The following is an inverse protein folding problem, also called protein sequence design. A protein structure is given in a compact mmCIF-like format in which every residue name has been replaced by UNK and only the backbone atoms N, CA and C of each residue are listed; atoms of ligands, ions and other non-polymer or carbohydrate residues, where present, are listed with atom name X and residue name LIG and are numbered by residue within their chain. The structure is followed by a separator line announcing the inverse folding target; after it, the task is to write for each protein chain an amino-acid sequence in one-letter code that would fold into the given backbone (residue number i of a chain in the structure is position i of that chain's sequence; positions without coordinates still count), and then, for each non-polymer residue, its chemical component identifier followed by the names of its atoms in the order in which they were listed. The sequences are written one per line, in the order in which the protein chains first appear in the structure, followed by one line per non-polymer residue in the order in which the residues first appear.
data_IF_235824416798
#
_entry.id   IF_235824416798
#
_cell.length_a   1.000
_cell.length_b   1.000
_cell.length_c   1.000
_cell.angle_alpha   90.00
_cell.angle_beta   90.00
_cell.angle_gamma   90.00
#
_symmetry.space_group_name_H-M   'P 1'
#
loop_
_entity.id
_entity.type
_entity.pdbx_description
1 polymer ?
#
# COMPACT_ATOMS: atom_id res chain seq x y z
N UNK A 1 -3.59 -21.23 6.49
CA UNK A 1 -4.04 -20.26 5.92
C UNK A 1 -2.87 -19.29 6.88
N UNK A 2 -2.47 -18.30 5.54
CA UNK A 2 -1.23 -17.58 5.53
C UNK A 2 -1.16 -16.25 6.78
N UNK A 3 0.10 -15.60 7.93
CA UNK A 3 -0.34 -15.04 8.27
C UNK A 3 0.91 -14.17 8.50
N UNK A 4 0.92 -12.76 8.79
CA UNK A 4 2.17 -11.85 8.57
C UNK A 4 3.49 -12.30 9.53
N UNK A 5 4.49 -12.14 9.00
CA UNK A 5 5.56 -12.30 9.84
C UNK A 5 5.99 -11.41 10.83
N UNK A 6 6.98 -11.21 11.50
CA UNK A 6 7.14 -10.14 12.00
C UNK A 6 7.30 -9.03 12.08
N UNK A 7 8.40 -8.56 10.61
CA UNK A 7 8.87 -7.43 9.96
C UNK A 7 7.06 -6.36 9.45
N UNK A 8 5.87 -7.88 8.61
CA UNK A 8 4.96 -7.72 8.41
C UNK A 8 4.27 -6.72 9.22
N UNK A 9 3.76 -7.27 10.49
CA UNK A 9 3.46 -6.64 11.71
C UNK A 9 3.67 -5.90 12.36
N UNK A 10 4.79 -5.38 12.53
CA UNK A 10 5.82 -4.00 12.80
C UNK A 10 4.88 -3.31 11.96
N UNK A 11 5.32 -3.27 10.82
CA UNK A 11 4.50 -2.17 9.73
C UNK A 11 3.28 -2.23 9.94
N UNK A 12 2.63 -2.69 9.51
CA UNK A 12 1.12 -2.97 9.29
C UNK A 12 0.86 -2.32 10.74
N UNK A 13 1.42 -2.63 11.92
CA UNK A 13 0.70 -1.71 12.86
C UNK A 13 1.06 -0.20 12.99
N UNK A 14 1.77 -0.05 12.64
CA UNK A 14 2.15 1.74 12.88
C UNK A 14 0.97 2.76 11.63
N UNK A 15 0.18 1.50 11.00
CA UNK A 15 -0.94 2.20 9.67
C UNK A 15 -2.19 2.48 10.37
N UNK A 16 -2.85 3.52 10.11
CA UNK A 16 -4.60 3.61 10.45
C UNK A 16 -5.31 2.27 10.63
N UNK A 17 -6.27 2.52 11.86
CA UNK A 17 -6.89 0.52 11.64
C UNK A 17 -7.49 0.00 10.52
N UNK A 18 -8.61 1.36 9.79
CA UNK A 18 -8.75 0.93 8.91
C UNK A 18 -7.83 -0.21 7.43
N UNK A 19 -6.67 0.52 7.35
CA UNK A 19 -5.63 -0.04 7.03
C UNK A 19 -5.32 -1.68 7.12
N UNK A 20 -5.33 -1.59 8.82
CA UNK A 20 -4.90 -2.85 9.91
C UNK A 20 -6.16 -3.81 9.27
N UNK A 21 -7.07 -3.45 9.15
CA UNK A 21 -8.56 -4.28 8.80
C UNK A 21 -8.61 -4.87 7.72
N UNK A 22 -7.97 -4.29 6.87
CA UNK A 22 -7.79 -4.43 4.91
C UNK A 22 -6.92 -5.17 5.01
N UNK A 23 -5.90 -5.53 5.67
CA UNK A 23 -5.27 -6.37 5.26
C UNK A 23 -4.88 -7.37 6.33
N UNK A 24 -5.24 -7.16 7.25
CA UNK A 24 -5.86 -8.73 8.02
C UNK A 24 -6.57 -9.41 7.70
N UNK A 25 -8.36 -8.57 6.40
CA UNK A 25 -8.77 -9.71 6.06
C UNK A 25 -7.85 -10.55 4.64
N UNK A 26 -7.34 -9.59 4.27
CA UNK A 26 -6.80 -10.01 2.86
C UNK A 26 -5.51 -11.19 3.17
N UNK A 27 -4.94 -11.16 3.84
CA UNK A 27 -4.18 -12.15 4.69
C UNK A 27 -4.81 -13.96 4.82
N UNK A 28 -5.74 -13.64 4.97
CA UNK A 28 -6.47 -14.80 5.02
C UNK A 28 -6.71 -15.56 4.08
N UNK A 29 -6.39 -15.37 2.51
CA UNK A 29 -6.53 -15.39 1.39
C UNK A 29 -5.35 -15.38 0.35
N UNK A 30 -4.71 -14.23 0.12
CA UNK A 30 -3.93 -14.40 -0.37
C UNK A 30 -1.98 -14.09 0.84
N UNK A 31 -1.63 -15.08 0.60
CA UNK A 31 0.18 -14.10 1.04
C UNK A 31 0.58 -13.68 0.75
N UNK A 32 0.92 -12.71 1.56
CA UNK A 32 1.67 -11.05 1.32
C UNK A 32 2.23 -10.69 2.28
N UNK A 33 3.10 -9.67 2.55
CA UNK A 33 3.89 -9.12 3.04
C UNK A 33 4.03 -7.44 3.01
N UNK A 34 3.55 -6.75 4.37
CA UNK A 34 3.73 -5.48 4.39
C UNK A 34 5.20 -4.87 4.79
N UNK A 35 5.40 -3.99 3.43
CA UNK A 35 6.89 -3.42 3.61
C UNK A 35 7.17 -2.58 3.71
N UNK A 36 6.41 -1.38 4.32
CA UNK A 36 6.03 -0.08 4.87
C UNK A 36 4.69 -0.05 5.57
N UNK A 37 4.63 1.06 6.76
CA UNK A 37 3.65 1.66 7.22
C UNK A 37 3.93 2.88 7.16
N UNK A 38 4.48 3.45 8.57
CA UNK A 38 4.85 5.06 8.48
C UNK A 38 6.09 5.46 8.28
N UNK A 39 6.36 6.34 7.61
CA UNK A 39 7.84 6.75 6.98
C UNK A 39 8.09 8.00 7.61
N UNK A 40 9.24 7.79 8.39
CA UNK A 40 9.58 9.20 8.95
C UNK A 40 10.06 10.34 7.57
N UNK A 41 10.91 11.44 8.32
CA UNK A 41 11.02 12.69 7.68
C UNK A 41 12.32 12.42 6.57
N UNK A 42 13.60 12.12 6.90
CA UNK A 42 14.50 11.81 6.49
C UNK A 42 14.08 10.68 5.30
N UNK A 43 13.46 9.44 5.64
CA UNK A 43 13.52 8.37 4.49
C UNK A 43 12.47 9.05 3.63
N UNK A 44 11.31 9.79 3.90
CA UNK A 44 10.87 10.32 2.85
C UNK A 44 11.41 11.27 2.08
N UNK A 45 12.19 12.05 2.33
CA UNK A 45 12.98 13.14 1.89
C UNK A 45 13.98 12.77 0.97
N UNK A 46 14.37 11.54 1.42
CA UNK A 46 15.77 10.76 0.80
C UNK A 46 15.22 9.97 -0.58
N UNK A 47 13.70 9.77 -0.49
CA UNK A 47 12.89 9.10 -1.28
C UNK A 47 12.66 9.78 -2.30
N UNK A 48 12.16 11.03 -1.98
CA UNK A 48 11.16 12.33 -3.21
C UNK A 48 12.80 12.47 -3.86
N UNK A 49 14.21 12.32 -3.16
CA UNK A 49 15.66 13.28 -4.30
C UNK A 49 15.99 11.76 -4.49
N UNK A 50 15.38 10.84 -4.62
CA UNK A 50 15.91 9.41 -5.29
C UNK A 50 14.85 9.52 -6.87
N UNK A 51 14.01 10.43 -6.86
CA UNK A 51 13.05 10.68 -7.21
C UNK A 51 11.83 8.80 -7.73
N UNK A 52 11.79 8.01 -5.87
CA UNK A 52 10.83 7.12 -5.97
C UNK A 52 9.45 7.69 -5.07
N UNK A 53 9.64 9.07 -4.93
CA UNK A 53 7.98 9.63 -4.05
C UNK A 53 7.90 11.23 -4.84
N UNK A 54 7.00 11.19 -5.22
CA UNK A 54 6.48 12.78 -5.39
C UNK A 54 6.12 14.28 -4.91
N UNK A 55 6.92 12.81 -3.42
CA UNK A 55 6.24 14.57 -2.68
C UNK A 55 7.31 14.47 -1.62
N UNK A 56 7.66 15.48 -1.03
CA UNK A 56 8.41 15.32 -0.24
C UNK A 56 7.60 15.59 1.84
N UNK A 57 8.37 15.18 2.94
CA UNK A 57 7.70 15.31 4.34
C UNK A 57 7.73 16.70 4.27
N UNK A 58 6.51 17.31 4.77
CA UNK A 58 5.26 15.85 5.33
C UNK A 58 4.09 15.26 4.43
N UNK A 59 4.44 15.54 3.06
CA UNK A 59 3.32 16.13 2.44
C UNK A 59 2.66 14.69 1.76
N UNK A 60 3.62 13.43 2.40
CA UNK A 60 3.65 11.80 1.81
C UNK A 60 2.70 11.46 3.08
N UNK A 61 2.00 10.34 2.19
CA UNK A 61 0.91 9.82 2.81
C UNK A 61 1.62 8.83 3.74
N UNK A 62 2.82 8.29 4.15
CA UNK A 62 2.81 7.51 4.87
C UNK A 62 3.06 8.64 5.98
N UNK A 63 3.22 9.91 5.80
CA UNK A 63 4.26 10.52 6.67
C UNK A 63 2.99 10.63 8.02
N UNK A 64 1.81 10.49 7.91
CA UNK A 64 0.88 10.84 8.87
C UNK A 64 1.30 9.78 10.01
N UNK A 65 0.59 9.86 11.22
CA UNK A 65 1.05 9.30 12.60
C UNK A 65 -0.30 8.84 12.90
N UNK A 66 -1.44 7.87 12.75
CA UNK A 66 -0.84 6.54 12.09
C UNK A 66 -0.78 6.98 10.53
N UNK A 67 0.16 6.00 10.05
CA UNK A 67 0.27 6.30 8.48
C UNK A 67 -0.90 6.28 7.84
N UNK A 68 -1.25 7.21 6.32
CA UNK A 68 -2.87 6.98 5.96
C UNK A 68 -2.53 6.07 4.73
N UNK A 69 -1.19 5.38 4.38
CA UNK A 69 -0.80 4.64 3.15
C UNK A 69 -0.03 3.63 4.20
N UNK A 70 0.35 2.41 2.92
CA UNK A 70 0.67 1.26 3.25
C UNK A 70 1.48 0.11 2.04
N UNK A 71 2.30 0.27 2.21
CA UNK A 71 2.88 -0.71 0.85
C UNK A 71 3.05 -2.18 1.22
N UNK A 72 1.73 -3.00 0.33
CA UNK A 72 2.16 -4.34 0.36
C UNK A 72 1.87 -5.37 -0.77
N UNK A 73 2.65 -6.73 -0.64
CA UNK A 73 3.06 -6.89 -1.98
C UNK A 73 2.55 -8.62 -1.81
N UNK A 74 2.17 -9.07 -2.81
CA UNK A 74 2.04 -10.70 -2.57
C UNK A 74 3.02 -11.70 -2.53
N UNK A 75 3.44 -12.65 -1.56
CA UNK A 75 4.18 -13.35 -1.26
C UNK A 75 4.86 -14.29 -2.25
N UNK A 76 5.70 -14.89 -2.72
CA UNK A 76 7.35 -14.60 -2.23
C UNK A 76 7.41 -12.99 -3.33
N UNK A 77 7.89 -12.13 -2.70
CA UNK A 77 8.10 -10.98 -2.95
C UNK A 77 9.01 -11.05 -4.60
N UNK A 78 8.50 -9.79 -5.53
CA UNK A 78 8.38 -10.04 -6.96
C UNK A 78 7.92 -8.77 -7.17
N UNK A 79 8.67 -7.52 -7.32
CA UNK A 79 8.37 -6.47 -7.86
C UNK A 79 7.84 -6.05 -9.31
N UNK A 80 9.13 -7.38 -9.87
CA UNK A 80 9.22 -7.23 -11.68
C UNK A 80 7.66 -7.67 -12.13
N UNK A 81 7.32 -8.61 -11.51
CA UNK A 81 5.79 -9.26 -11.98
C UNK A 81 4.45 -8.47 -11.72
N UNK A 82 4.61 -7.78 -12.56
CA UNK A 82 3.48 -6.53 -12.09
C UNK A 82 1.61 -7.10 -12.67
N UNK A 83 1.82 -8.43 -13.50
CA UNK A 83 0.39 -9.23 -13.62
C UNK A 83 0.30 -9.42 -12.21
N UNK A 84 1.01 -10.42 -10.66
CA UNK A 84 0.42 -10.65 -10.03
C UNK A 84 0.57 -9.23 -8.72
N UNK A 85 0.84 -8.31 -8.93
CA UNK A 85 0.63 -7.51 -8.36
C UNK A 85 -0.77 -6.42 -8.60
N UNK A 86 -0.87 -6.40 -10.05
CA UNK A 86 -2.19 -6.12 -10.14
C UNK A 86 -3.33 -6.85 -9.75
N UNK A 87 -3.48 -8.20 -9.65
CA UNK A 87 -4.17 -9.39 -9.70
C UNK A 87 -4.29 -8.73 -8.14
N UNK A 88 -3.58 -8.66 -7.43
CA UNK A 88 -3.66 -8.51 -5.69
C UNK A 88 -4.30 -7.36 -5.59
N UNK A 89 -3.77 -6.18 -6.12
CA UNK A 89 -4.20 -5.21 -5.75
C UNK A 89 -5.64 -5.09 -6.15
N UNK A 90 -6.43 -5.55 -7.50
CA UNK A 90 -7.56 -5.86 -7.63
C UNK A 90 -8.84 -6.63 -6.23
N UNK A 91 -7.77 -7.47 -5.98
CA UNK A 91 -8.83 -8.63 -4.50
C UNK A 91 -8.52 -7.61 -3.55
N UNK A 92 -7.58 -6.44 -2.72
CA UNK A 92 -7.48 -5.20 -1.91
C UNK A 92 -7.71 -4.62 -2.15
N UNK A 93 -8.36 -3.96 -3.54
CA UNK A 93 -9.50 -2.94 -3.15
C UNK A 93 -10.84 -3.39 -3.09
N UNK A 94 -11.23 -4.36 -3.98
CA UNK A 94 -12.62 -5.22 -3.65
C UNK A 94 -12.74 -5.79 -2.37
N UNK A 95 -11.95 -6.30 -1.55
CA UNK A 95 -12.19 -6.21 0.05
C UNK A 95 -12.25 -4.88 0.81
N UNK A 96 -11.32 -3.77 0.79
CA UNK A 96 -11.55 -2.67 0.91
C UNK A 96 -13.26 -1.91 0.65
N UNK A 97 -13.66 -1.90 -0.21
CA UNK A 97 -14.98 -2.01 -0.51
C UNK A 97 -15.89 -2.64 0.20
N UNK A 98 -16.15 -4.02 0.16
CA UNK A 98 -17.15 -4.27 0.75
C UNK A 98 -17.06 -4.02 2.74
N UNK A 99 -15.68 -3.99 2.98
CA UNK A 99 -15.85 -3.40 4.43
C UNK A 99 -16.08 -1.78 4.39
N UNK A 100 -16.49 -1.10 3.93
CA UNK A 100 -17.15 0.36 3.67
C UNK A 100 -15.99 1.43 3.64
N UNK A 101 -14.72 0.42 3.31
CA UNK A 101 -13.10 1.07 3.23
C UNK A 101 -13.26 1.86 1.88
N UNK A 102 -12.63 2.95 1.81
CA UNK A 102 -12.24 3.83 0.19
C UNK A 102 -10.47 3.64 0.45
N UNK A 103 -9.84 2.71 -0.81
CA UNK A 103 -8.32 2.96 -0.73
C UNK A 103 -8.03 3.55 -2.31
N UNK A 104 -7.12 4.45 -2.52
CA UNK A 104 -6.47 3.94 -3.83
C UNK A 104 -5.04 3.26 -3.82
N UNK A 105 -5.11 2.63 -4.98
CA UNK A 105 -4.04 2.05 -5.09
C UNK A 105 -2.76 2.76 -6.03
N UNK A 106 -1.71 2.53 -5.86
CA UNK A 106 -0.32 3.61 -6.59
C UNK A 106 -0.35 3.06 -7.99
N UNK A 107 -0.91 2.57 -8.66
CA UNK A 107 -1.17 2.56 -10.23
C UNK A 107 -2.70 3.02 -10.77
N UNK A 108 -3.16 3.55 -9.35
CA UNK A 108 -4.64 3.65 -10.50
C UNK A 108 -5.22 5.15 -9.60
N UNK A 109 -3.86 6.46 -10.12
CA UNK A 109 -4.41 7.62 -8.91
C UNK A 109 -5.62 8.45 -9.26
N UNK A 110 -6.52 7.97 -9.87
CA UNK A 110 -7.84 8.73 -10.71
C UNK A 110 -8.87 8.02 -10.09
N UNK A 111 -8.91 6.46 -9.62
CA UNK A 111 -9.82 5.81 -9.47
C UNK A 111 -10.52 4.96 -10.36
N UNK A 112 -10.29 5.61 -11.53
CA UNK A 112 -11.01 5.27 -12.98
C UNK A 112 -10.86 3.31 -13.40
N UNK A 113 -10.24 2.45 -12.41
CA UNK A 113 -10.32 1.60 -13.13
C UNK A 113 -9.39 1.40 -14.44
N UNK A 114 -8.54 1.76 -14.81
CA UNK A 114 -7.93 2.01 -15.99
C UNK A 114 -6.26 2.78 -16.02
N UNK A 115 -5.42 1.57 -15.56
CA UNK A 115 -3.72 1.53 -15.47
C UNK A 115 -3.42 2.87 -16.70
N UNK A 116 -4.28 2.37 -17.80
CA UNK A 116 -3.17 2.93 -18.85
C UNK A 116 -3.41 3.84 -18.74
N UNK A 117 -3.93 4.87 -18.29
CA UNK A 117 -3.50 6.74 -18.43
C UNK A 117 -2.85 6.81 -17.24
N UNK A 118 -2.11 6.11 -16.00
CA UNK A 118 -1.13 6.14 -14.60
C UNK A 118 0.38 6.74 -15.46
N UNK A 119 0.80 7.94 -15.08
CA UNK A 119 2.01 8.37 -15.38
C UNK A 119 2.74 7.60 -14.41
N UNK A 120 2.94 8.05 -12.91
CA UNK A 120 3.43 7.65 -12.09
C UNK A 120 2.81 6.55 -11.11
N UNK A 121 3.61 4.68 -11.45
CA UNK A 121 3.84 3.68 -10.52
C UNK A 121 4.11 3.41 -9.49
N UNK A 122 3.50 3.01 -8.98
CA UNK A 122 3.60 2.59 -7.00
C UNK A 122 2.83 1.12 -6.69
N UNK A 123 3.59 0.26 -7.45
CA UNK A 123 2.33 -1.13 -7.62
C UNK A 123 2.36 -1.70 -5.69
N UNK A 124 2.86 -1.35 -4.88
CA UNK A 124 2.30 -2.20 -3.82
C UNK A 124 1.61 -0.98 -2.98
N UNK A 125 1.58 0.40 -3.61
CA UNK A 125 1.08 1.59 -2.96
C UNK A 125 -0.33 1.36 -2.59
N UNK A 126 -0.36 1.70 -1.06
CA UNK A 126 -2.38 1.87 -1.20
C UNK A 126 -2.20 2.55 -0.18
N UNK A 127 -3.55 3.78 -0.08
CA UNK A 127 -3.57 4.84 0.72
C UNK A 127 -5.21 5.02 1.30
N UNK A 128 -5.52 5.27 2.14
CA UNK A 128 -6.82 6.17 2.68
C UNK A 128 -7.72 7.06 1.43
N UNK A 129 -8.69 7.46 1.13
CA UNK A 129 -9.27 8.60 0.69
C UNK A 129 -10.54 8.40 1.45
N UNK A 130 -10.41 10.10 1.91
CA UNK A 130 -11.51 10.07 2.62
C UNK A 130 -12.86 10.79 1.66
#
# INVERSE_FOLDING_TARGET
MPKFGKKSKKELATCDQRLQDVFNEVIKYIDCSVTQGHRGEDEQNKYFNEGKSKVKYPDGRHNAIPSNAVDCTPYPVDFDDLERQALFAGFVLGSARAMGIKLRWGNDWNMDFNTKDTGFRDYPHFELVD
#
